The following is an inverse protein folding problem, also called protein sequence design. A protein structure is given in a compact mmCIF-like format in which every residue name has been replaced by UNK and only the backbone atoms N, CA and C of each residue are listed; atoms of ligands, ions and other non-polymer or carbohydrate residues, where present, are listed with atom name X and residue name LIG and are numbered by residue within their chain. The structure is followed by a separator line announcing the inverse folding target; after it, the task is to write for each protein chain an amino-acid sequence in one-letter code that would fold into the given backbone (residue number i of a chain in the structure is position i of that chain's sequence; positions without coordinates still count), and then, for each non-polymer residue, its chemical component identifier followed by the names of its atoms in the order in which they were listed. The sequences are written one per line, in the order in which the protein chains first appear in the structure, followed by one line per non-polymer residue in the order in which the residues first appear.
data_IF_126809138322
#
_entry.id   IF_126809138322
#
_cell.length_a   1.000
_cell.length_b   1.000
_cell.length_c   1.000
_cell.angle_alpha   90.00
_cell.angle_beta   90.00
_cell.angle_gamma   90.00
#
_symmetry.space_group_name_H-M   'P 1'
#
loop_
_entity.id
_entity.type
_entity.pdbx_description
1 polymer ?
#
# COMPACT_ATOMS: atom_id res chain seq x y z
N UNK A 1 1.84 -25.49 10.33
CA UNK A 1 2.84 -23.91 10.25
C UNK A 1 2.51 -23.24 11.49
N UNK A 2 3.54 -23.42 11.97
CA UNK A 2 3.95 -22.63 13.71
C UNK A 2 4.54 -21.41 12.81
N UNK A 3 3.92 -20.05 12.74
CA UNK A 3 4.60 -18.92 12.20
C UNK A 3 5.56 -18.43 13.64
N UNK A 4 6.62 -18.14 13.91
CA UNK A 4 7.50 -17.84 14.77
C UNK A 4 7.30 -16.15 14.42
N UNK A 5 7.11 -15.48 15.67
CA UNK A 5 7.09 -13.85 15.78
C UNK A 5 7.93 -13.45 16.61
N UNK A 6 9.28 -13.75 16.47
CA UNK A 6 10.21 -13.03 17.30
C UNK A 6 10.92 -11.44 17.92
N UNK A 7 9.78 -11.47 18.74
CA UNK A 7 10.29 -9.65 19.34
C UNK A 7 12.01 -10.03 20.41
N UNK A 8 13.29 -9.16 19.81
CA UNK A 8 13.81 -9.21 20.88
C UNK A 8 13.78 -8.02 21.98
N UNK A 9 12.82 -8.58 23.00
CA UNK A 9 13.10 -7.75 24.44
C UNK A 9 12.71 -8.05 25.37
N UNK A 10 12.51 -7.73 26.58
CA UNK A 10 12.05 -8.29 27.95
C UNK A 10 10.80 -7.51 27.58
N UNK A 11 9.55 -8.77 28.41
CA UNK A 11 8.34 -7.91 28.71
C UNK A 11 7.66 -6.93 28.10
N UNK A 12 6.98 -7.10 26.99
CA UNK A 12 7.02 -6.20 26.29
C UNK A 12 5.00 -6.48 26.37
N UNK A 13 4.17 -5.50 26.77
CA UNK A 13 2.80 -5.59 26.32
C UNK A 13 2.63 -5.27 25.14
N UNK A 14 1.65 -5.94 23.99
CA UNK A 14 1.81 -5.77 22.74
C UNK A 14 -0.20 -6.03 22.02
N UNK A 15 -0.11 -4.89 21.42
CA UNK A 15 -1.50 -5.06 21.39
C UNK A 15 -1.51 -6.16 19.19
N UNK A 16 -2.15 -6.73 19.32
CA UNK A 16 -2.46 -7.43 17.96
C UNK A 16 -3.72 -7.86 17.32
N UNK A 17 -3.34 -7.43 16.34
CA UNK A 17 -4.54 -7.15 15.30
C UNK A 17 -4.61 -8.34 13.92
N UNK A 18 -5.28 -9.28 14.60
CA UNK A 18 -5.21 -10.75 13.49
C UNK A 18 -6.61 -10.92 12.95
N UNK A 19 -6.68 -11.10 11.66
CA UNK A 19 -8.08 -10.81 10.93
C UNK A 19 -8.02 -12.60 10.48
N UNK A 20 -9.85 -12.87 11.13
CA UNK A 20 -10.28 -14.38 10.59
C UNK A 20 -11.40 -14.28 9.29
N UNK A 21 -11.31 -14.69 8.63
CA UNK A 21 -12.09 -14.95 7.49
C UNK A 21 -13.63 -14.86 7.74
N UNK A 22 -14.20 -15.15 8.58
CA UNK A 22 -15.31 -15.30 9.12
C UNK A 22 -15.71 -13.94 10.09
N UNK A 23 -16.77 -13.22 9.82
CA UNK A 23 -17.32 -12.03 10.51
C UNK A 23 -17.46 -11.59 12.10
N UNK A 24 -16.76 -10.31 12.44
CA UNK A 24 -16.57 -9.59 12.78
C UNK A 24 -16.77 -7.74 12.83
N UNK A 25 -17.44 -7.40 13.70
CA UNK A 25 -18.52 -5.92 13.80
C UNK A 25 -17.45 -4.73 13.70
N UNK A 26 -18.00 -3.87 12.73
CA UNK A 26 -17.77 -2.55 12.28
C UNK A 26 -17.59 -1.34 13.23
N UNK A 27 -16.89 -0.69 13.37
CA UNK A 27 -16.43 0.74 13.84
C UNK A 27 -15.75 1.54 12.73
N UNK A 28 -15.89 2.36 12.28
CA UNK A 28 -15.19 2.94 11.70
C UNK A 28 -14.30 4.39 11.99
N UNK A 29 -13.16 4.49 11.65
CA UNK A 29 -12.56 5.61 11.59
C UNK A 29 -11.09 5.95 10.55
N UNK A 30 -11.48 7.33 9.63
CA UNK A 30 -10.04 7.19 8.63
C UNK A 30 -9.00 7.65 9.59
N UNK A 31 -7.46 7.22 8.83
CA UNK A 31 -6.40 7.10 9.59
C UNK A 31 -5.60 7.84 8.32
N UNK A 32 -4.83 8.77 8.70
CA UNK A 32 -3.98 8.85 7.81
C UNK A 32 -2.63 8.30 8.28
N UNK A 33 -1.76 8.11 7.61
CA UNK A 33 -0.69 7.73 7.81
C UNK A 33 0.24 8.96 8.23
N UNK A 34 0.61 9.14 10.02
CA UNK A 34 1.68 10.14 10.35
C UNK A 34 3.15 9.46 10.68
N UNK A 35 3.55 9.87 9.46
CA UNK A 35 4.90 9.57 10.17
C UNK A 35 5.82 11.50 10.83
N UNK A 36 4.93 11.20 11.47
CA UNK A 36 5.63 12.10 12.91
C UNK A 36 4.34 12.36 14.22
N UNK A 37 5.10 11.90 15.37
CA UNK A 37 4.98 12.65 16.48
C UNK A 37 5.76 12.08 17.63
N UNK A 38 6.08 12.90 17.86
CA UNK A 38 7.00 12.57 19.59
C UNK A 38 6.23 12.68 20.83
N UNK A 39 5.08 12.54 20.14
CA UNK A 39 3.93 11.69 21.62
C UNK A 39 3.57 10.32 21.44
N UNK A 40 4.38 9.27 22.44
CA UNK A 40 4.07 8.16 23.13
C UNK A 40 2.56 7.39 22.02
N UNK A 41 3.27 7.28 20.95
CA UNK A 41 2.29 7.12 19.47
C UNK A 41 3.54 5.68 19.21
N UNK A 42 2.32 4.75 19.58
CA UNK A 42 3.05 2.83 19.48
C UNK A 42 2.98 2.75 18.02
N UNK A 43 4.24 2.27 17.37
CA UNK A 43 4.55 1.56 16.48
C UNK A 43 3.72 0.66 15.60
N UNK A 44 3.27 0.79 14.63
CA UNK A 44 2.32 -0.09 13.92
C UNK A 44 3.52 -0.89 13.02
N UNK A 45 3.45 -2.11 13.25
CA UNK A 45 3.90 -3.60 11.95
C UNK A 45 3.23 -4.38 11.94
N UNK A 46 3.49 -4.34 10.26
CA UNK A 46 2.27 -4.71 9.61
C UNK A 46 2.93 -5.98 8.43
N UNK A 47 2.59 -7.30 9.37
CA UNK A 47 3.09 -8.51 8.45
C UNK A 47 1.81 -9.43 7.76
N UNK A 48 2.48 -8.64 6.36
CA UNK A 48 1.24 -9.84 5.05
C UNK A 48 2.13 -11.62 5.54
N UNK A 49 1.07 -12.59 5.78
CA UNK A 49 0.72 -13.98 5.39
C UNK A 49 0.45 -14.67 4.14
N UNK A 50 0.57 -13.56 3.23
CA UNK A 50 0.36 -14.49 1.99
C UNK A 50 1.25 -13.39 0.75
N UNK A 51 1.64 -13.18 -0.06
CA UNK A 51 2.49 -12.77 -1.21
C UNK A 51 1.57 -12.08 -1.40
N UNK A 52 0.40 -12.54 -2.06
CA UNK A 52 -1.14 -10.93 -2.39
C UNK A 52 -0.74 -9.82 -1.46
N UNK A 53 -1.30 -9.68 -0.30
CA UNK A 53 -1.18 -8.88 0.70
C UNK A 53 0.44 -8.01 0.80
N UNK A 54 1.23 -9.11 0.51
CA UNK A 54 2.80 -8.52 0.99
C UNK A 54 3.03 -7.88 -0.69
N UNK A 55 2.58 -8.03 -1.29
CA UNK A 55 2.59 -7.07 -3.02
C UNK A 55 1.78 -5.44 -2.70
N UNK A 56 0.56 -5.74 -1.96
CA UNK A 56 -0.46 -4.48 -2.30
C UNK A 56 0.57 -3.59 -0.63
N UNK A 57 0.86 -3.84 0.00
CA UNK A 57 1.61 -3.14 1.08
C UNK A 57 3.20 -2.80 0.45
N UNK A 58 3.68 -3.42 -0.26
CA UNK A 58 5.17 -2.79 -0.71
C UNK A 58 3.89 -1.59 -1.81
N UNK A 59 3.54 -1.45 -2.73
CA UNK A 59 2.91 -0.38 -3.67
C UNK A 59 2.40 0.37 -2.53
N UNK A 60 1.60 0.36 -1.65
CA UNK A 60 1.18 1.17 -0.57
C UNK A 60 2.09 2.02 -0.63
N UNK A 61 3.47 1.75 0.06
CA UNK A 61 4.80 2.44 0.09
C UNK A 61 5.29 2.74 -0.69
N UNK A 62 5.23 2.25 -1.95
CA UNK A 62 5.49 3.13 -3.11
C UNK A 62 5.12 4.29 -3.66
N UNK A 63 3.69 4.29 -3.37
CA UNK A 63 2.85 5.19 -3.72
C UNK A 63 3.00 6.37 -2.49
N UNK A 64 3.28 6.25 -1.45
CA UNK A 64 3.02 7.35 -0.40
C UNK A 64 4.79 8.22 -0.66
N UNK A 65 5.54 7.14 -1.04
CA UNK A 65 6.83 7.72 -1.32
C UNK A 65 7.15 8.95 -2.46
N UNK A 66 6.36 8.44 -3.43
CA UNK A 66 6.27 8.86 -4.69
C UNK A 66 5.44 10.26 -4.65
N UNK A 67 4.38 10.26 -4.00
CA UNK A 67 3.56 11.54 -3.61
C UNK A 67 4.29 12.25 -2.59
N UNK A 68 5.11 11.68 -1.27
CA UNK A 68 5.75 12.63 -0.74
C UNK A 68 6.89 13.14 -1.45
N UNK A 69 7.54 13.05 -2.42
CA UNK A 69 8.74 13.51 -2.84
C UNK A 69 8.33 14.01 -4.37
N UNK A 70 7.25 14.04 -4.41
CA UNK A 70 6.56 14.92 -5.69
C UNK A 70 6.09 15.95 -5.27
N UNK A 71 5.47 16.04 -4.01
CA UNK A 71 5.40 17.44 -3.40
C UNK A 71 6.46 18.36 -2.61
N UNK A 72 7.57 17.41 -3.07
CA UNK A 72 8.92 18.56 -2.72
C UNK A 72 9.37 19.54 -3.97
N UNK A 73 10.20 20.43 -3.39
CA UNK A 73 10.51 21.38 -4.51
C UNK A 73 12.11 21.37 -5.47
N UNK A 74 13.34 20.48 -4.63
CA UNK A 74 14.06 20.01 -4.86
C UNK A 74 14.03 19.04 -6.14
N UNK A 75 15.21 19.10 -7.21
CA UNK A 75 15.54 17.86 -8.05
C UNK A 75 15.84 17.15 -7.64
N UNK A 76 16.62 16.63 -6.30
CA UNK A 76 17.10 15.42 -6.03
C UNK A 76 15.69 14.59 -5.62
N UNK A 77 15.04 15.69 -5.03
CA UNK A 77 13.57 14.90 -4.33
C UNK A 77 13.20 14.37 -6.18
N UNK A 78 12.80 15.16 -6.71
CA UNK A 78 12.00 14.18 -7.88
C UNK A 78 12.95 13.57 -8.49
N UNK A 79 13.64 13.17 -8.50
CA UNK A 79 15.09 12.07 -9.00
C UNK A 79 14.75 10.80 -7.95
N UNK A 80 13.98 10.92 -6.91
CA UNK A 80 13.85 9.78 -5.70
C UNK A 80 12.26 9.83 -6.00
N UNK A 81 10.98 10.58 -6.63
CA UNK A 81 9.86 10.03 -7.05
C UNK A 81 10.24 9.65 -8.29
N UNK A 82 11.20 10.03 -9.48
CA UNK A 82 11.21 8.91 -10.66
C UNK A 82 11.51 7.95 -10.24
N UNK A 83 12.94 7.37 -10.11
CA UNK A 83 13.31 5.67 -9.24
C UNK A 83 11.97 5.22 -8.84
N UNK A 84 11.23 5.87 -7.81
CA UNK A 84 10.10 5.34 -7.19
C UNK A 84 9.18 4.86 -8.18
N UNK A 85 8.90 5.81 -9.12
CA UNK A 85 7.64 5.29 -10.42
C UNK A 85 8.52 3.73 -10.86
N UNK A 86 9.51 4.42 -11.26
CA UNK A 86 10.06 2.96 -11.89
C UNK A 86 10.05 1.41 -11.17
N UNK A 87 9.96 1.89 -9.82
CA UNK A 87 10.06 0.73 -8.88
C UNK A 87 8.42 0.12 -8.81
N UNK A 88 7.52 1.50 -8.80
CA UNK A 88 5.83 1.05 -9.12
C UNK A 88 5.48 0.44 -10.45
N UNK A 89 5.99 0.91 -11.65
CA UNK A 89 6.31 0.05 -12.77
C UNK A 89 6.50 -1.10 -13.25
N UNK A 90 7.88 -1.78 -12.17
CA UNK A 90 8.38 -3.47 -11.84
C UNK A 90 7.13 -3.83 -11.07
N UNK A 91 6.52 -3.16 -9.88
CA UNK A 91 5.72 -4.37 -9.06
C UNK A 91 4.62 -4.18 -9.89
N UNK A 92 3.93 -3.10 -10.71
CA UNK A 92 2.50 -3.26 -11.41
C UNK A 92 2.50 -3.97 -12.33
N UNK A 93 3.85 -3.95 -12.98
CA UNK A 93 3.72 -4.48 -14.36
C UNK A 93 3.46 -6.39 -14.42
N UNK A 94 3.57 -6.74 -13.04
CA UNK A 94 2.88 -8.29 -13.09
C UNK A 94 2.01 -8.78 -13.55
N UNK A 95 1.86 -9.93 -14.03
CA UNK A 95 0.38 -10.45 -14.89
C UNK A 95 -1.03 -10.15 -14.10
N UNK A 96 -0.65 -10.68 -13.06
CA UNK A 96 -1.54 -11.12 -12.13
C UNK A 96 -2.19 -10.19 -11.48
N UNK A 97 -1.42 -8.97 -10.68
CA UNK A 97 -1.75 -8.04 -10.01
C UNK A 97 -3.30 -7.57 -9.81
N UNK A 98 -3.94 -7.57 -11.66
CA UNK A 98 -4.67 -6.58 -11.94
C UNK A 98 -6.28 -7.35 -10.95
N UNK A 99 -6.03 -8.80 -11.73
CA UNK A 99 -7.30 -9.55 -11.57
C UNK A 99 -7.13 -10.06 -10.42
N UNK A 100 -5.89 -10.39 -9.50
CA UNK A 100 -5.72 -10.43 -8.24
C UNK A 100 -6.67 -9.56 -7.30
N UNK A 101 -6.09 -8.22 -7.48
CA UNK A 101 -6.99 -7.29 -7.00
C UNK A 101 -8.61 -7.29 -6.91
N UNK A 102 -9.20 -7.06 -8.63
CA UNK A 102 -10.31 -7.47 -9.00
C UNK A 102 -10.98 -8.51 -8.17
N UNK A 103 -10.30 -9.61 -8.20
CA UNK A 103 -10.94 -10.65 -7.15
C UNK A 103 -10.94 -10.28 -5.74
N UNK A 104 -10.38 -9.88 -5.13
CA UNK A 104 -10.00 -9.40 -3.72
C UNK A 104 -11.44 -7.87 -3.80
N UNK A 105 -11.65 -7.46 -4.26
CA UNK A 105 -12.40 -6.41 -4.18
C UNK A 105 -14.03 -7.04 -4.49
N UNK A 106 -14.12 -8.10 -5.29
CA UNK A 106 -15.45 -8.85 -4.90
C UNK A 106 -15.30 -9.68 -4.10
N UNK A 107 -14.23 -9.96 -3.51
CA UNK A 107 -14.65 -11.27 -2.34
C UNK A 107 -15.23 -10.09 -1.11
N UNK A 108 -14.61 -9.32 -1.09
CA UNK A 108 -14.64 -7.97 -0.27
C UNK A 108 -16.01 -7.55 -0.19
N UNK A 109 -16.73 -7.19 -1.18
CA UNK A 109 -18.15 -7.12 -1.56
C UNK A 109 -18.93 -7.51 -1.29
N UNK A 110 -18.83 -9.23 -1.94
CA UNK A 110 -19.62 -10.36 -0.96
C UNK A 110 -19.54 -10.19 0.44
N UNK A 111 -18.49 -10.56 1.24
CA UNK A 111 -18.35 -10.11 2.46
C UNK A 111 -19.46 -9.25 3.34
N UNK A 112 -19.33 -8.07 2.88
CA UNK A 112 -20.07 -7.09 3.17
C UNK A 112 -21.63 -6.66 2.74
N UNK A 113 -22.36 -7.18 1.78
CA UNK A 113 -23.52 -7.61 1.30
C UNK A 113 -23.81 -8.67 2.33
N UNK A 114 -23.39 -9.43 3.24
CA UNK A 114 -24.14 -10.15 3.80
C UNK A 114 -24.23 -9.42 5.20
N UNK A 115 -23.88 -8.32 5.55
CA UNK A 115 -24.24 -7.27 6.46
C UNK A 115 -25.30 -6.67 6.62
N UNK A 116 -25.93 -6.61 4.93
CA UNK A 116 -26.83 -6.02 4.59
C UNK A 116 -28.03 -6.02 5.67
N UNK A 117 -28.81 -7.15 6.37
CA UNK A 117 -29.78 -7.43 7.17
C UNK A 117 -29.48 -7.21 8.60
N UNK A 118 -28.24 -7.01 9.07
CA UNK A 118 -27.91 -6.79 10.47
C UNK A 118 -28.16 -5.59 11.15
N UNK A 119 -29.34 -5.41 11.62
CA UNK A 119 -29.38 -4.03 12.43
C UNK A 119 -28.64 -3.07 13.17
N UNK A 120 -27.73 -3.47 13.49
CA UNK A 120 -26.59 -3.55 13.96
C UNK A 120 -25.26 -2.39 12.90
N UNK A 121 -25.93 -2.46 11.88
CA UNK A 121 -24.93 -1.76 10.57
C UNK A 121 -25.78 -0.76 9.96
N UNK A 122 -25.65 0.70 9.61
CA UNK A 122 -26.19 1.42 8.83
C UNK A 122 -26.17 1.31 7.83
N UNK A 123 -27.03 1.09 7.47
CA UNK A 123 -27.35 0.51 5.98
C UNK A 123 -26.45 1.67 4.88
N UNK A 124 -26.80 3.07 5.35
CA UNK A 124 -26.30 4.21 4.22
C UNK A 124 -24.58 4.17 4.27
N UNK A 125 -24.11 3.81 5.19
CA UNK A 125 -22.66 3.48 5.37
C UNK A 125 -21.96 2.24 4.65
N UNK A 126 -22.88 1.17 4.52
CA UNK A 126 -22.77 0.09 4.26
C UNK A 126 -22.69 0.25 2.38
N UNK A 127 -23.78 1.00 2.19
CA UNK A 127 -23.85 1.48 0.75
C UNK A 127 -22.98 2.06 0.06
N UNK A 128 -22.49 2.94 1.15
CA UNK A 128 -21.41 4.00 0.14
C UNK A 128 -20.00 3.30 0.18
N UNK A 129 -19.69 2.00 1.24
CA UNK A 129 -18.58 1.90 0.95
C UNK A 129 -18.62 0.36 -0.31
N UNK A 130 -19.96 -0.02 -0.70
CA UNK A 130 -20.16 -0.99 -1.61
C UNK A 130 -19.86 0.04 -3.33
N UNK A 131 -20.46 1.22 -2.97
CA UNK A 131 -20.25 2.04 -4.17
C UNK A 131 -18.86 2.28 -4.58
N UNK A 132 -18.11 2.33 -3.29
CA UNK A 132 -16.65 2.91 -3.63
C UNK A 132 -15.69 1.79 -4.12
N UNK A 133 -16.15 0.40 -4.05
CA UNK A 133 -15.72 -0.61 -4.32
C UNK A 133 -16.14 -0.97 -6.06
N UNK A 134 -17.18 -0.85 -5.98
CA UNK A 134 -18.14 -1.01 -7.15
C UNK A 134 -17.32 0.31 -8.41
N UNK A 135 -17.05 1.55 -8.06
CA UNK A 135 -16.48 2.56 -9.03
C UNK A 135 -15.11 1.56 -8.77
N UNK A 136 -14.24 1.68 -8.18
CA UNK A 136 -12.69 1.11 -8.24
C UNK A 136 -12.74 -0.49 -8.61
N UNK A 137 -13.52 -1.59 -8.81
CA UNK A 137 -13.68 -2.11 -9.61
C UNK A 137 -13.94 -2.17 -11.04
N UNK A 138 -14.50 -0.83 -11.06
CA UNK A 138 -15.25 -0.34 -12.88
C UNK A 138 -13.98 0.64 -13.27
N UNK A 139 -12.75 0.85 -13.27
CA UNK A 139 -11.88 1.70 -12.88
C UNK A 139 -11.05 0.84 -13.67
N UNK A 140 -10.27 0.23 -12.39
CA UNK A 140 -9.85 -0.95 -12.86
C UNK A 140 -9.42 -1.99 -13.43
N UNK A 141 -10.94 -2.69 -13.73
CA UNK A 141 -11.50 -3.46 -15.02
C UNK A 141 -11.18 -2.43 -16.33
N UNK A 142 -11.30 -0.97 -16.58
CA UNK A 142 -11.02 -0.71 -17.80
C UNK A 142 -9.92 0.12 -17.98
N UNK A 143 -8.89 -0.05 -17.61
CA UNK A 143 -7.58 -0.56 -18.10
C UNK A 143 -7.61 -1.19 -18.78
N UNK A 144 -7.15 -0.92 -20.20
CA UNK A 144 -6.76 -1.28 -21.21
C UNK A 144 -4.86 -1.60 -21.25
N UNK A 145 -4.72 -3.32 -21.19
CA UNK A 145 -3.38 -3.79 -21.44
C UNK A 145 -2.52 -3.60 -19.86
N UNK A 146 -1.10 -4.15 -20.08
CA UNK A 146 -0.11 -4.17 -18.91
C UNK A 146 -0.40 -3.00 -18.35
N UNK A 147 -0.64 -2.62 -16.71
CA UNK A 147 -0.31 -1.79 -15.78
C UNK A 147 1.05 -0.96 -16.26
N UNK A 148 1.17 0.18 -16.58
CA UNK A 148 2.37 0.86 -16.85
C UNK A 148 2.66 0.86 -18.05
N UNK A 149 2.46 0.24 -18.85
CA UNK A 149 2.79 0.44 -20.64
C UNK A 149 2.96 1.56 -21.37
N UNK A 150 2.49 2.55 -20.75
CA UNK A 150 2.48 4.13 -21.27
C UNK A 150 3.88 4.56 -20.63
N UNK A 151 4.50 4.64 -19.24
CA UNK A 151 5.62 4.76 -19.23
C UNK A 151 6.74 4.02 -19.68
N UNK A 152 6.49 2.34 -20.67
CA UNK A 152 7.62 1.59 -21.16
C UNK A 152 7.56 1.94 -22.40
N UNK A 153 6.66 2.84 -23.04
CA UNK A 153 6.59 3.42 -24.34
C UNK A 153 7.49 4.92 -24.34
N UNK A 154 7.63 5.30 -23.17
CA UNK A 154 8.26 6.64 -23.19
C UNK A 154 9.97 6.44 -23.08
N UNK A 155 10.22 6.42 -24.29
CA UNK A 155 11.78 6.54 -24.83
C UNK A 155 12.71 7.33 -23.44
N UNK A 156 12.44 8.31 -23.54
CA UNK A 156 13.18 9.66 -22.82
C UNK A 156 12.63 9.19 -21.57
N UNK A 157 11.99 8.65 -20.33
CA UNK A 157 11.84 7.51 -19.39
C UNK A 157 12.33 6.34 -19.10
N UNK A 158 12.56 5.76 -19.91
CA UNK A 158 13.19 3.86 -20.28
C UNK A 158 14.50 4.74 -20.43
N UNK A 159 15.09 5.89 -21.10
CA UNK A 159 16.27 6.07 -20.61
C UNK A 159 16.90 6.27 -19.68
N UNK A 160 16.07 7.20 -19.03
CA UNK A 160 16.80 7.51 -17.36
C UNK A 160 16.44 6.18 -16.42
N UNK A 161 15.60 5.63 -16.83
CA UNK A 161 15.47 4.45 -15.79
C UNK A 161 16.82 3.30 -16.36
N UNK A 162 17.06 3.14 -16.99
CA UNK A 162 18.24 2.48 -17.74
C UNK A 162 19.73 2.54 -16.73
N UNK A 163 19.88 4.25 -16.57
CA UNK A 163 21.24 5.10 -15.73
C UNK A 163 20.55 4.75 -14.61
N UNK A 164 19.88 4.91 -13.84
CA UNK A 164 19.77 5.13 -12.56
C UNK A 164 19.88 3.47 -11.93
N UNK A 165 19.87 2.83 -12.55
CA UNK A 165 20.59 1.08 -11.98
C UNK A 165 22.28 1.15 -11.95
N UNK A 166 23.07 2.42 -12.57
CA UNK A 166 24.27 2.38 -12.79
C UNK A 166 24.03 3.16 -11.81
N UNK A 167 25.38 3.06 -10.78
CA UNK A 167 26.26 3.73 -10.03
C UNK A 167 26.92 5.55 -10.56
N UNK A 168 25.65 6.41 -10.40
CA UNK A 168 26.31 7.73 -10.44
C UNK A 168 25.78 7.86 -12.38
N UNK A 169 25.09 6.97 -12.89
CA UNK A 169 24.68 7.10 -14.60
C UNK A 169 24.20 8.18 -14.92
N UNK A 170 22.97 8.82 -14.05
CA UNK A 170 22.07 9.88 -14.16
C UNK A 170 23.10 11.71 -14.11
N UNK A 171 24.29 11.54 -14.05
CA UNK A 171 25.55 12.62 -14.40
C UNK A 171 24.59 13.78 -15.87
N UNK A 172 24.73 14.35 -15.34
CA UNK A 172 25.14 15.46 -17.10
C UNK A 172 25.69 14.78 -18.16
N UNK A 173 26.46 14.46 -18.06
CA UNK A 173 27.09 14.21 -19.39
C UNK A 173 27.17 12.57 -19.80
N UNK A 174 25.94 11.93 -19.12
CA UNK A 174 25.13 11.15 -19.63
C UNK A 174 24.04 11.00 -19.78
N UNK A 175 23.20 12.09 -19.19
CA UNK A 175 21.76 12.25 -19.64
C UNK A 175 21.41 13.45 -19.63
N UNK A 176 22.18 14.24 -20.54
CA UNK A 176 21.97 15.82 -20.62
C UNK A 176 20.20 16.16 -20.40
N UNK A 177 19.70 15.62 -21.15
CA UNK A 177 17.93 15.84 -21.64
C UNK A 177 17.33 15.96 -20.07
N UNK A 178 18.06 14.77 -19.47
CA UNK A 178 17.49 14.81 -17.62
C UNK A 178 18.14 15.63 -17.24
N UNK A 179 19.29 16.22 -17.20
CA UNK A 179 19.99 17.29 -16.19
C UNK A 179 19.16 18.74 -16.56
N UNK A 180 18.93 19.01 -17.90
CA UNK A 180 18.03 19.81 -18.21
C UNK A 180 15.98 20.02 -18.08
N UNK A 181 16.14 18.82 -17.68
CA UNK A 181 14.65 18.52 -17.07
C UNK A 181 14.83 19.13 -15.42
N UNK A 182 16.21 18.56 -14.75
CA UNK A 182 15.99 18.85 -13.37
C UNK A 182 16.20 20.42 -13.03
N UNK A 183 16.53 21.15 -14.23
CA UNK A 183 16.55 22.51 -13.96
C UNK A 183 15.18 23.38 -14.26
N UNK A 184 14.37 23.03 -14.59
CA UNK A 184 12.52 23.31 -14.92
C UNK A 184 12.46 23.74 -13.61
N UNK A 185 11.27 24.51 -13.62
CA UNK A 185 10.47 24.71 -11.99
C UNK A 185 10.31 24.09 -12.01
N UNK A 186 9.94 23.62 -10.55
CA UNK A 186 9.55 22.47 -9.84
C UNK A 186 8.19 22.40 -9.62
N UNK A 187 7.24 23.43 -10.23
CA UNK A 187 5.74 22.65 -10.45
C UNK A 187 5.57 22.13 -12.23
N UNK A 188 6.63 22.39 -12.92
CA UNK A 188 6.22 22.09 -14.17
C UNK A 188 7.55 20.90 -13.87
N UNK A 189 7.76 20.25 -13.15
CA UNK A 189 8.59 18.80 -13.23
C UNK A 189 7.31 17.81 -12.23
N UNK A 190 6.52 18.40 -11.08
CA UNK A 190 5.95 18.02 -10.53
C UNK A 190 4.66 17.48 -11.55
N UNK A 191 4.00 18.67 -12.25
CA UNK A 191 3.42 18.21 -13.35
C UNK A 191 3.21 17.22 -14.14
N UNK A 192 5.03 17.01 -14.91
CA UNK A 192 5.53 15.47 -15.36
C UNK A 192 5.27 14.69 -14.77
N UNK A 193 6.10 14.78 -13.40
CA UNK A 193 6.00 13.07 -12.90
C UNK A 193 4.15 12.88 -12.47
N UNK A 194 2.89 13.78 -11.99
CA UNK A 194 1.82 13.54 -11.82
C UNK A 194 1.23 13.36 -13.24
N UNK A 195 1.42 13.69 -14.20
CA UNK A 195 1.16 13.25 -15.46
C UNK A 195 1.42 11.61 -16.03
N UNK A 196 2.50 11.32 -15.57
CA UNK A 196 3.10 10.00 -15.63
C UNK A 196 2.67 9.09 -14.78
N UNK A 197 2.19 9.38 -13.65
CA UNK A 197 1.62 8.68 -12.20
C UNK A 197 0.46 8.43 -12.72
N UNK A 198 -0.54 9.31 -13.35
CA UNK A 198 -1.74 9.37 -13.27
C UNK A 198 -2.55 7.89 -13.90
N UNK A 199 -2.49 7.18 -14.71
CA UNK A 199 -2.80 6.09 -15.22
C UNK A 199 -2.39 5.08 -14.18
N UNK A 200 -1.34 5.14 -12.90
CA UNK A 200 -1.87 3.80 -12.05
C UNK A 200 -2.57 4.14 -11.47
N UNK A 201 -3.50 5.27 -11.08
CA UNK A 201 -4.29 5.88 -10.49
C UNK A 201 -5.30 4.74 -9.84
N UNK A 202 -6.28 4.26 -10.74
CA UNK A 202 -6.96 3.27 -10.44
C UNK A 202 -6.61 1.71 -10.01
N UNK A 203 -5.24 1.07 -9.75
CA UNK A 203 -4.39 0.49 -9.23
C UNK A 203 -4.33 1.02 -7.52
N UNK A 204 -3.75 2.11 -7.50
CA UNK A 204 -3.90 2.87 -6.28
C UNK A 204 -5.23 2.66 -5.60
N UNK A 205 -5.92 3.39 -6.14
CA UNK A 205 -8.20 3.32 -5.35
C UNK A 205 -8.10 2.27 -4.72
N UNK A 206 -7.71 1.36 -5.65
CA UNK A 206 -8.53 -0.47 -5.65
C UNK A 206 -7.53 -0.73 -4.52
N UNK A 207 -5.90 -0.85 -4.34
CA UNK A 207 -4.94 -1.55 -3.22
C UNK A 207 -5.72 -0.64 -2.19
N UNK A 208 -5.99 0.60 -1.75
CA UNK A 208 -6.15 1.07 -1.09
C UNK A 208 -7.50 0.84 -0.02
N UNK A 209 -8.00 0.23 -1.16
CA UNK A 209 -9.91 0.54 -0.70
C UNK A 209 -9.40 -0.88 0.14
N UNK A 210 -8.94 -2.22 -0.44
CA UNK A 210 -8.29 -3.73 -0.18
C UNK A 210 -8.05 -3.75 1.42
N UNK A 211 -6.68 -2.70 1.80
CA UNK A 211 -6.48 -2.78 2.72
C UNK A 211 -6.73 -1.75 3.83
N UNK A 212 -7.29 -0.88 3.79
CA UNK A 212 -8.61 -0.20 4.36
C UNK A 212 -9.41 -1.19 4.65
N UNK A 213 -10.00 -2.03 4.73
CA UNK A 213 -10.87 -2.59 4.91
C UNK A 213 -10.39 -3.99 5.50
N UNK A 214 -9.20 -4.92 5.34
CA UNK A 214 -8.33 -5.53 5.57
C UNK A 214 -8.18 -5.26 6.90
N UNK A 215 -7.49 -4.02 7.10
CA UNK A 215 -7.31 -3.37 8.35
C UNK A 215 -8.32 -2.86 9.62
N UNK A 216 -9.61 -2.83 8.75
CA UNK A 216 -10.48 -2.22 9.97
C UNK A 216 -11.72 -3.60 10.23
N UNK A 217 -11.52 -4.90 9.38
CA UNK A 217 -11.62 -6.30 9.73
C UNK A 217 -11.10 -6.50 10.78
N UNK A 218 -10.00 -6.54 11.55
CA UNK A 218 -8.60 -7.25 11.78
C UNK A 218 -9.63 -7.50 13.74
N UNK A 219 -9.90 -8.33 14.23
CA UNK A 219 -9.50 -8.98 15.55
C UNK A 219 -8.56 -8.16 16.73
N UNK A 220 -8.84 -7.23 17.22
CA UNK A 220 -7.68 -6.68 18.44
C UNK A 220 -7.91 -7.83 19.67
N UNK A 221 -6.88 -7.99 19.97
CA UNK A 221 -6.26 -8.52 20.94
C UNK A 221 -4.95 -8.05 21.93
N UNK A 222 -4.75 -8.25 23.19
CA UNK A 222 -3.52 -7.60 24.27
C UNK A 222 -3.10 -9.09 24.63
N UNK A 223 -1.93 -9.10 24.05
CA UNK A 223 -0.94 -10.21 24.19
C UNK A 223 -0.02 -9.59 24.65
N UNK A 224 0.37 -10.65 26.00
CA UNK A 224 1.83 -10.44 26.56
C UNK A 224 3.08 -11.63 25.84
N UNK A 225 3.80 -11.05 25.56
CA UNK A 225 5.04 -11.84 25.15
C UNK A 225 6.42 -12.30 26.36
N UNK A 226 6.39 -13.47 26.97
CA UNK A 226 7.09 -13.57 27.32
C UNK A 226 8.27 -13.87 26.93
N UNK A 227 9.45 -13.36 27.35
CA UNK A 227 10.73 -12.89 27.01
C UNK A 227 11.11 -12.50 25.55
N UNK A 228 9.96 -11.55 24.92
CA UNK A 228 10.31 -11.30 23.80
C UNK A 228 9.04 -12.27 22.64
N UNK A 229 8.72 -13.54 22.78
CA UNK A 229 8.35 -14.81 21.74
C UNK A 229 6.66 -14.97 22.05
N UNK A 230 6.10 -15.07 21.59
CA UNK A 230 4.22 -15.05 21.80
C UNK A 230 4.33 -15.92 20.23
N UNK A 231 3.93 -16.90 20.41
CA UNK A 231 2.72 -18.02 19.38
C UNK A 231 1.60 -18.67 19.70
N UNK A 232 1.04 -18.43 18.50
CA UNK A 232 -0.29 -18.65 18.76
C UNK A 232 -0.38 -20.04 17.61
N UNK A 233 -1.41 -21.24 17.71
CA UNK A 233 -2.04 -21.96 16.58
C UNK A 233 -2.41 -21.49 16.00
N UNK A 234 -3.14 -21.42 14.99
CA UNK A 234 -3.42 -20.82 13.40
C UNK A 234 -4.90 -21.55 14.25
N UNK A 235 -5.09 -22.90 14.20
CA UNK A 235 -6.46 -23.38 14.31
C UNK A 235 -6.79 -23.91 13.08
N UNK A 236 -6.60 -23.72 11.89
CA UNK A 236 -6.92 -23.98 10.83
C UNK A 236 -7.95 -22.75 10.24
N UNK A 237 -7.39 -21.97 10.73
CA UNK A 237 -7.78 -20.38 10.12
C UNK A 237 -6.56 -20.03 9.04
N UNK A 238 -7.03 -18.94 8.03
CA UNK A 238 -6.63 -18.64 6.88
C UNK A 238 -6.51 -17.39 8.19
N UNK A 239 -5.22 -16.55 8.00
CA UNK A 239 -5.26 -15.14 8.30
C UNK A 239 -4.29 -14.50 6.90
N UNK A 240 -4.74 -13.17 6.53
CA UNK A 240 -3.99 -12.07 5.40
C UNK A 240 -2.79 -11.42 6.10
N UNK A 241 -2.87 -10.88 7.58
CA UNK A 241 -1.75 -9.94 7.73
C UNK A 241 -2.30 -10.04 9.76
N UNK A 242 -1.15 -9.88 9.63
CA UNK A 242 -1.05 -9.74 11.33
C UNK A 242 -0.34 -8.31 11.69
N UNK A 243 -1.08 -7.49 12.56
CA UNK A 243 -0.76 -6.03 12.73
C UNK A 243 -0.07 -6.44 14.65
N UNK A 244 0.84 -5.36 14.44
CA UNK A 244 1.91 -5.41 16.02
C UNK A 244 1.93 -3.81 15.97
N UNK A 245 1.40 -3.68 17.71
CA UNK A 245 1.70 -2.27 17.89
C UNK A 245 2.96 -2.08 19.37
N UNK A 246 3.76 -1.57 18.85
CA UNK A 246 4.77 -1.54 20.28
C UNK A 246 4.62 -0.04 20.68
N UNK A 247 5.24 0.05 21.73
CA UNK A 247 6.06 1.33 22.47
C UNK A 247 6.82 1.36 21.88
N UNK A 248 7.02 2.60 21.15
CA UNK A 248 9.00 2.82 20.62
C UNK A 248 10.02 2.88 21.90
N UNK A 249 9.55 3.05 23.10
CA UNK A 249 10.37 2.73 24.09
C UNK A 249 11.29 1.47 24.23
N UNK A 250 10.07 0.40 23.98
CA UNK A 250 10.72 -1.20 24.15
C UNK A 250 11.95 -1.93 22.99
#
# INVERSE_FOLDING_TARGET
FVKRIALRQNSCHFTCAVRCSSGGTFAATPRTVSIASRDGTLILYEYPLNERVRTLLRLEDLFERLEFFTSKEHPLDHHVALVTLFEILDVAGRADLKSDLLQELERQRQALMAFRNNPEVSVEALDRILAEIDEAARDLGGITGKSGQHLRENEWLMSIRSRTIIAGGACEFDLPSYYAWQHRHHEARQRDIAAWAAPFKPLYDSLAIVLKLLRESAQRATLSAQQGSYQQPLGGKSYQMVQVRLDPAV
#
